data_IF_059340318406
#
_entry.id   IF_059340318406
#
_cell.length_a   1.000
_cell.length_b   1.000
_cell.length_c   1.000
_cell.angle_alpha   90.00
_cell.angle_beta   90.00
_cell.angle_gamma   90.00
#
_symmetry.space_group_name_H-M   'P 1'
#
loop_
_entity.id
_entity.type
_entity.pdbx_description
1 polymer ?
#
# COMPACT_ATOMS: atom_id res chain seq x y z
N UNK A 1 -6.94 -6.27 -10.66
CA UNK A 1 -6.12 -6.86 -9.59
C UNK A 1 -5.09 -5.45 -9.12
N UNK A 2 -5.11 -5.48 -7.59
CA UNK A 2 -3.80 -4.51 -7.16
C UNK A 2 -2.25 -5.12 -7.55
N UNK A 3 -2.15 -6.14 -7.77
CA UNK A 3 -0.54 -6.61 -7.66
C UNK A 3 -0.01 -6.33 -8.74
N UNK A 4 0.74 -5.62 -9.15
CA UNK A 4 1.60 -4.84 -10.01
C UNK A 4 1.24 -3.30 -10.48
N UNK A 5 0.26 -3.02 -9.54
CA UNK A 5 -0.13 -1.24 -10.01
C UNK A 5 0.82 -0.54 -8.78
N UNK A 6 0.84 0.17 -9.37
CA UNK A 6 2.07 1.42 -8.27
C UNK A 6 1.12 2.45 -7.76
N UNK A 7 1.09 2.31 -6.16
CA UNK A 7 0.02 2.91 -5.30
C UNK A 7 1.22 4.12 -4.64
N UNK A 8 0.26 4.85 -4.00
CA UNK A 8 1.04 5.85 -3.23
C UNK A 8 -0.03 6.29 -1.52
N UNK A 9 1.29 5.75 -0.78
CA UNK A 9 0.15 5.88 0.63
C UNK A 9 0.00 7.28 1.18
N UNK A 10 -1.24 7.60 1.04
CA UNK A 10 -2.06 8.98 1.92
C UNK A 10 -1.74 9.03 3.29
N UNK A 11 -2.36 7.84 3.99
CA UNK A 11 -2.39 7.48 5.63
C UNK A 11 -2.17 6.26 6.30
N UNK A 12 -1.22 5.86 6.98
CA UNK A 12 -1.20 4.90 7.56
C UNK A 12 -1.18 5.20 8.98
N UNK A 13 -1.93 4.64 9.55
CA UNK A 13 -2.85 4.98 11.10
C UNK A 13 -1.56 4.56 12.13
N UNK A 14 -1.14 3.15 11.54
CA UNK A 14 0.08 3.03 12.53
C UNK A 14 1.26 3.32 12.27
N UNK A 15 1.55 3.60 11.31
CA UNK A 15 3.03 4.29 10.73
C UNK A 15 2.79 5.23 9.64
N UNK A 16 3.09 6.69 11.02
CA UNK A 16 2.53 7.77 9.69
C UNK A 16 3.83 8.49 9.00
N UNK A 17 4.95 7.87 10.20
CA UNK A 17 5.78 8.34 8.61
C UNK A 17 6.00 7.96 7.00
N UNK A 18 5.10 6.75 7.06
CA UNK A 18 4.85 6.41 5.73
C UNK A 18 4.10 7.11 4.65
N UNK A 19 3.69 8.18 5.21
CA UNK A 19 2.59 9.02 3.96
C UNK A 19 3.63 9.61 3.28
N UNK A 20 2.88 9.67 2.50
CA UNK A 20 3.75 10.00 0.76
C UNK A 20 4.65 9.14 0.51
N UNK A 21 4.82 7.86 0.69
CA UNK A 21 5.59 6.68 0.36
C UNK A 21 4.60 5.88 -1.03
N UNK A 22 5.81 5.95 -1.74
CA UNK A 22 5.23 4.75 -3.49
C UNK A 22 5.52 3.64 -3.32
N UNK A 23 4.98 2.54 -4.06
CA UNK A 23 5.48 1.46 -4.05
C UNK A 23 4.74 0.90 -5.13
N UNK A 24 5.35 -0.45 -5.77
CA UNK A 24 4.58 -1.16 -6.31
C UNK A 24 4.05 -2.50 -5.43
N UNK A 25 2.60 -2.80 -5.79
CA UNK A 25 2.35 -4.23 -5.25
C UNK A 25 2.42 -5.30 -5.67
N UNK A 26 3.14 -5.69 -4.71
CA UNK A 26 3.90 -7.04 -4.75
C UNK A 26 1.97 -8.44 -4.82
N UNK A 27 2.10 -8.41 -3.64
CA UNK A 27 0.52 -8.99 -3.82
C UNK A 27 -0.55 -8.81 -2.40
N UNK A 28 -1.56 -9.21 -2.41
CA UNK A 28 -2.46 -8.94 -1.17
C UNK A 28 -2.37 -10.51 -0.67
N UNK A 29 -2.62 -10.14 0.60
CA UNK A 29 -2.66 -11.86 1.66
C UNK A 29 -3.82 -12.24 1.98
N UNK A 30 -3.93 -13.44 2.56
CA UNK A 30 -5.56 -13.87 2.72
C UNK A 30 -5.89 -13.14 4.07
N UNK A 31 -6.14 -12.09 4.76
CA UNK A 31 -6.43 -10.92 5.60
C UNK A 31 -6.34 -9.93 4.82
N UNK A 32 -6.41 -9.70 3.63
CA UNK A 32 -6.62 -8.48 2.54
C UNK A 32 -5.27 -7.29 3.03
N UNK A 33 -4.60 -7.93 3.70
CA UNK A 33 -3.66 -6.69 3.60
C UNK A 33 -2.40 -6.41 2.58
N UNK A 34 -1.97 -5.35 2.29
CA UNK A 34 -1.19 -4.98 0.37
C UNK A 34 -0.41 -5.10 1.21
N UNK A 35 1.03 -6.07 0.32
CA UNK A 35 2.31 -5.93 0.38
C UNK A 35 2.84 -5.42 -0.71
N UNK A 36 3.63 -4.57 -0.58
CA UNK A 36 4.55 -4.15 -1.80
C UNK A 36 6.21 -3.64 -1.38
N UNK A 37 6.17 -2.60 -2.31
CA UNK A 37 7.82 -2.06 -2.20
C UNK A 37 8.30 -0.97 -1.26
N UNK A 38 7.22 -0.46 -0.70
CA UNK A 38 7.61 0.63 0.02
C UNK A 38 7.89 0.57 1.34
N UNK A 39 8.45 -0.33 1.58
CA UNK A 39 8.78 -0.71 3.13
C UNK A 39 8.01 -2.39 3.61
N UNK A 40 8.46 -2.20 5.00
CA UNK A 40 8.36 -3.35 5.56
C UNK A 40 7.02 -3.26 6.27
N UNK A 41 6.40 -2.42 5.63
CA UNK A 41 5.03 -2.50 6.54
C UNK A 41 3.36 -2.41 5.63
N UNK A 42 2.50 -3.48 5.49
CA UNK A 42 1.26 -3.66 4.83
C UNK A 42 0.55 -2.84 4.97
N UNK A 43 -0.30 -2.40 3.81
CA UNK A 43 -1.12 -1.48 4.00
C UNK A 43 -2.55 -2.28 4.53
N UNK A 44 -3.36 -1.58 5.50
CA UNK A 44 -4.51 -2.41 5.87
C UNK A 44 -5.71 -1.64 5.09
N UNK A 45 -6.16 -1.64 4.24
CA UNK A 45 -7.23 -0.95 3.66
C UNK A 45 -8.41 -0.31 4.66
N UNK A 46 -8.66 -0.89 5.64
CA UNK A 46 -9.50 -0.73 6.50
C UNK A 46 -9.16 0.24 7.28
N UNK A 47 -8.47 0.73 7.63
CA UNK A 47 -7.61 1.78 8.18
C UNK A 47 -6.88 2.87 7.64
N UNK A 48 -5.97 2.61 6.87
CA UNK A 48 -4.99 2.99 5.68
C UNK A 48 -5.55 3.83 4.92
N UNK A 49 -5.07 4.54 4.17
CA UNK A 49 -5.36 5.19 3.00
C UNK A 49 -4.47 5.26 1.69
N UNK A 50 -4.52 4.73 0.82
CA UNK A 50 -3.64 4.66 0.11
C UNK A 50 -4.63 5.34 -1.75
N UNK A 51 -3.79 5.32 -2.71
CA UNK A 51 -4.58 5.87 -4.02
C UNK A 51 -3.54 4.87 -4.85
N UNK A 52 -4.14 4.71 -6.09
CA UNK A 52 -3.52 3.96 -7.14
C UNK A 52 -3.02 5.27 -8.04
N UNK A 53 -1.86 5.46 -8.43
CA UNK A 53 -1.13 6.37 -9.06
C UNK A 53 -0.52 5.97 -10.51
N UNK A 54 -0.63 4.86 -10.43
CA UNK A 54 -0.38 4.41 -12.56
C UNK A 54 -0.50 2.87 -12.27
N UNK A 55 -0.58 2.18 -13.67
CA UNK A 55 -0.63 1.20 -13.56
C UNK A 55 0.82 0.51 -13.99
N UNK A 56 0.42 -0.54 -14.15
CA UNK A 56 1.48 -1.20 -15.08
C UNK A 56 2.26 -1.90 -14.46
#
# INVERSE_FOLDING_TARGET
>A
MLKGQRIRIVSMEGEPRYSGKEGVVEYVDDIGQIHGTWGGCAIQPERDKFEIVGGK
#
